data_IF_658449779351
#
_entry.id   IF_658449779351
#
_cell.length_a   1.000
_cell.length_b   1.000
_cell.length_c   1.000
_cell.angle_alpha   90.00
_cell.angle_beta   90.00
_cell.angle_gamma   90.00
#
_symmetry.space_group_name_H-M   'P 1'
#
loop_
_entity.id
_entity.type
_entity.pdbx_description
1 polymer ?
#
# COMPACT_ATOMS: atom_id res chain seq x y z
N UNK A 1 -5.28 25.22 -0.89
CA UNK A 1 -5.74 23.80 -0.32
C UNK A 1 -5.14 22.99 -0.31
N UNK A 2 -4.12 23.25 0.49
CA UNK A 2 -2.55 22.30 0.74
C UNK A 2 -2.01 22.16 2.35
N UNK A 3 -2.30 23.41 2.96
CA UNK A 3 -1.60 23.35 4.17
C UNK A 3 -1.96 22.78 5.56
N UNK A 4 -3.52 22.42 5.58
CA UNK A 4 -4.60 22.28 6.63
C UNK A 4 -3.97 20.65 6.91
N UNK A 5 -3.66 19.97 5.81
CA UNK A 5 -3.78 18.23 5.96
C UNK A 5 -2.26 18.21 6.83
N UNK A 6 -1.19 18.76 5.71
CA UNK A 6 -0.02 18.53 6.23
C UNK A 6 0.72 19.37 7.96
N UNK A 7 -0.07 20.30 7.82
CA UNK A 7 0.08 21.17 9.19
C UNK A 7 -0.33 19.83 10.28
N UNK A 8 -1.09 19.39 10.29
CA UNK A 8 -2.01 17.99 11.26
C UNK A 8 -1.00 17.14 11.45
N UNK A 9 -0.42 16.85 10.20
CA UNK A 9 0.49 15.71 10.24
C UNK A 9 1.82 15.49 10.79
N UNK A 10 2.50 17.41 10.85
CA UNK A 10 3.96 17.72 11.12
C UNK A 10 3.78 17.81 12.70
N UNK A 11 2.45 18.14 13.11
CA UNK A 11 1.57 18.39 14.81
C UNK A 11 1.88 17.20 15.58
N UNK A 12 1.58 16.66 14.91
CA UNK A 12 0.96 14.98 15.27
C UNK A 12 1.97 14.40 15.47
N UNK A 13 3.32 14.26 14.42
CA UNK A 13 4.32 13.31 14.60
C UNK A 13 5.00 14.45 15.41
N UNK A 14 5.40 15.43 15.63
CA UNK A 14 5.85 16.12 16.81
C UNK A 14 5.72 15.81 17.97
N UNK A 15 4.50 15.88 18.10
CA UNK A 15 3.64 15.07 19.95
C UNK A 15 3.84 14.04 20.13
N UNK A 16 3.84 13.05 19.00
CA UNK A 16 4.08 12.01 19.66
C UNK A 16 6.13 11.69 19.80
N UNK A 17 6.48 12.36 19.05
CA UNK A 17 8.07 12.23 19.55
C UNK A 17 8.44 12.65 20.99
N UNK A 18 7.88 14.11 21.18
CA UNK A 18 7.97 14.30 22.54
C UNK A 18 7.27 13.68 23.94
N UNK A 19 6.20 12.89 23.91
CA UNK A 19 5.54 11.99 24.64
C UNK A 19 6.91 10.83 24.44
N UNK A 20 7.37 10.43 23.79
CA UNK A 20 8.29 9.48 23.60
C UNK A 20 9.79 9.56 24.51
N UNK A 21 10.02 10.40 24.27
CA UNK A 21 11.31 11.06 24.39
C UNK A 21 11.66 10.59 25.94
N UNK A 22 10.59 10.84 26.83
CA UNK A 22 10.68 10.42 28.54
C UNK A 22 10.98 9.06 28.94
N UNK A 23 10.65 8.02 27.57
CA UNK A 23 10.59 6.73 28.25
C UNK A 23 11.92 6.08 27.84
N UNK A 24 13.17 5.52 28.30
CA UNK A 24 14.48 4.89 28.15
C UNK A 24 14.91 4.65 27.23
N UNK A 25 16.06 4.88 26.49
CA UNK A 25 16.35 4.49 24.86
C UNK A 25 16.68 3.48 24.70
N UNK A 26 15.81 2.52 23.40
CA UNK A 26 15.86 2.01 22.54
C UNK A 26 15.63 0.94 21.68
N UNK A 27 14.65 0.34 22.27
CA UNK A 27 13.35 -0.62 22.08
C UNK A 27 12.35 -0.17 22.35
N UNK A 28 12.05 0.16 23.59
CA UNK A 28 10.48 0.33 23.65
C UNK A 28 10.06 1.33 23.24
N UNK A 29 10.84 2.49 23.08
CA UNK A 29 10.37 4.04 22.58
C UNK A 29 9.98 3.79 21.18
N UNK A 30 10.91 2.99 20.18
CA UNK A 30 11.41 3.23 18.86
C UNK A 30 10.20 1.96 18.45
N UNK A 31 9.57 0.82 19.47
CA UNK A 31 8.50 -0.07 19.32
C UNK A 31 6.89 0.37 19.49
N UNK A 32 6.95 1.62 20.07
CA UNK A 32 5.56 2.00 20.32
C UNK A 32 5.67 3.49 19.68
N UNK A 33 6.45 4.25 19.00
CA UNK A 33 6.62 4.76 18.00
C UNK A 33 6.22 4.00 16.23
N UNK A 34 6.72 3.00 16.52
CA UNK A 34 6.06 1.79 15.44
C UNK A 34 4.95 1.65 15.88
N UNK A 35 4.26 1.22 16.62
CA UNK A 35 2.92 0.95 16.82
C UNK A 35 2.14 1.84 16.69
N UNK A 36 2.34 3.48 17.32
CA UNK A 36 1.69 4.16 17.27
C UNK A 36 1.67 4.70 15.51
N UNK A 37 2.55 5.05 14.89
CA UNK A 37 2.92 4.81 13.96
C UNK A 37 1.76 4.06 12.84
N UNK A 38 1.47 2.80 13.18
CA UNK A 38 0.90 1.68 12.80
C UNK A 38 -0.82 1.89 12.99
N UNK A 39 -0.47 2.82 14.05
CA UNK A 39 -2.08 2.33 14.27
C UNK A 39 -2.68 3.82 13.99
N UNK A 40 -1.87 4.85 13.41
CA UNK A 40 -2.07 6.04 12.53
C UNK A 40 -1.94 5.98 10.90
N UNK A 41 -1.44 4.87 10.78
CA UNK A 41 -1.57 4.33 9.23
C UNK A 41 -3.11 3.30 9.29
N UNK A 42 -3.79 3.20 10.40
CA UNK A 42 -5.18 2.62 10.27
C UNK A 42 -6.02 3.15 11.04
N UNK A 43 -6.45 4.35 10.61
CA UNK A 43 -7.94 4.94 11.16
C UNK A 43 -8.63 3.76 11.38
N UNK A 44 -9.22 2.95 12.40
CA UNK A 44 -9.86 1.94 12.80
C UNK A 44 -11.01 2.16 12.46
N UNK A 45 -11.56 3.34 12.42
CA UNK A 45 -13.21 3.98 13.02
C UNK A 45 -13.86 4.34 11.53
N UNK A 46 -12.67 4.53 10.21
CA UNK A 46 -13.60 5.45 9.25
C UNK A 46 -12.81 4.24 8.26
N UNK A 47 -12.40 2.78 8.15
CA UNK A 47 -11.13 2.01 7.46
C UNK A 47 -10.58 3.08 6.51
N UNK A 48 -9.76 3.95 7.00
CA UNK A 48 -9.36 4.89 6.10
C UNK A 48 -7.74 4.86 5.81
N UNK A 49 -7.21 4.02 4.85
CA UNK A 49 -6.26 3.00 4.89
C UNK A 49 -5.29 4.46 4.31
N UNK A 50 -4.17 4.97 5.11
CA UNK A 50 -3.46 6.30 4.78
C UNK A 50 -2.38 5.82 3.64
N UNK A 51 -2.13 4.20 3.61
CA UNK A 51 -1.28 3.93 2.54
C UNK A 51 -2.15 3.31 1.14
N UNK A 52 -1.66 4.19 0.05
CA UNK A 52 -1.96 4.17 -1.10
C UNK A 52 -1.98 3.00 -1.89
N UNK A 53 -1.25 2.28 -1.55
CA UNK A 53 -1.45 0.82 -1.95
C UNK A 53 -2.26 -0.06 -1.69
N UNK A 54 -3.16 -0.09 -0.67
CA UNK A 54 -4.27 -0.62 -0.35
C UNK A 54 -5.53 -0.10 -0.23
N UNK A 55 -5.57 1.51 -0.49
CA UNK A 55 -6.70 2.31 -0.95
C UNK A 55 -6.51 1.64 -2.52
N UNK A 56 -5.73 1.43 -3.27
CA UNK A 56 -6.33 1.16 -4.55
C UNK A 56 -6.27 -0.50 -4.77
N UNK A 57 -5.83 -1.54 -4.00
CA UNK A 57 -6.06 -2.97 -4.21
C UNK A 57 -6.94 -3.01 -3.22
N UNK A 58 -7.10 -2.69 -1.90
CA UNK A 58 -8.31 -3.53 -0.99
C UNK A 58 -7.66 -3.99 -0.35
N UNK A 59 -5.95 -4.55 -0.33
CA UNK A 59 -5.51 -5.38 0.22
C UNK A 59 -4.20 -4.79 1.27
N UNK A 60 -4.21 -4.97 2.58
CA UNK A 60 -3.18 -4.38 3.21
C UNK A 60 -2.15 -4.62 2.96
N UNK A 61 -1.17 -3.33 3.15
CA UNK A 61 0.00 -3.41 2.68
C UNK A 61 1.15 -4.05 3.76
N UNK A 62 2.39 -4.72 3.24
CA UNK A 62 3.36 -4.76 4.63
C UNK A 62 3.73 -4.27 5.50
N UNK A 63 3.19 -2.84 5.93
CA UNK A 63 3.25 -2.31 7.31
C UNK A 63 2.07 -2.94 7.44
N UNK A 64 0.88 -2.74 6.91
CA UNK A 64 -0.59 -2.98 7.49
C UNK A 64 -0.42 -4.37 8.57
N UNK A 65 0.49 -5.27 7.13
CA UNK A 65 0.29 -6.92 7.86
C UNK A 65 1.22 -6.82 9.00
N UNK A 66 2.17 -6.25 9.16
CA UNK A 66 3.29 -6.18 10.48
C UNK A 66 2.28 -5.87 11.31
N UNK A 67 1.52 -4.28 11.11
CA UNK A 67 0.43 -3.85 12.34
C UNK A 67 -0.72 -4.95 12.81
N UNK A 68 -1.11 -5.57 11.93
CA UNK A 68 -2.34 -6.09 12.60
C UNK A 68 -1.81 -7.52 13.19
N UNK A 69 -0.90 -7.99 12.94
CA UNK A 69 -0.31 -9.10 13.59
C UNK A 69 0.22 -8.83 15.03
N UNK A 70 0.86 -7.84 15.16
CA UNK A 70 1.21 -7.18 16.45
C UNK A 70 0.22 -6.71 17.19
N UNK A 71 -1.04 -6.67 16.49
CA UNK A 71 -2.27 -6.22 17.28
C UNK A 71 -3.05 -7.37 18.13
N UNK A 72 -2.48 -8.62 17.12
CA UNK A 72 -3.11 -9.91 17.03
C UNK A 72 -4.68 -9.51 17.00
N UNK A 73 -4.90 -9.26 15.89
CA UNK A 73 -6.13 -9.18 14.99
C UNK A 73 -6.17 -10.05 13.36
N UNK A 74 -7.41 -10.40 13.11
CA UNK A 74 -7.46 -11.57 11.95
C UNK A 74 -7.28 -10.76 11.22
N UNK A 75 -6.42 -11.28 9.86
CA UNK A 75 -6.09 -10.36 8.45
C UNK A 75 -7.73 -10.18 7.50
N UNK A 76 -8.54 -11.28 7.77
CA UNK A 76 -9.61 -11.15 6.80
C UNK A 76 -10.34 -10.04 7.02
N UNK A 77 -10.51 -9.30 8.47
CA UNK A 77 -11.24 -8.03 9.14
C UNK A 77 -11.05 -6.75 7.95
N UNK A 78 -9.64 -7.04 7.37
CA UNK A 78 -9.26 -5.80 6.72
C UNK A 78 -8.85 -5.96 5.28
N UNK A 79 -9.21 -6.89 4.49
CA UNK A 79 -9.27 -7.04 3.07
C UNK A 79 -10.56 -6.86 2.56
N UNK A 80 -10.89 -6.31 1.72
CA UNK A 80 -11.82 -4.96 1.23
C UNK A 80 -12.72 -6.92 0.54
N UNK A 81 -13.90 -6.48 0.52
CA UNK A 81 -15.33 -7.38 0.72
C UNK A 81 -15.41 -7.96 -0.59
N UNK A 82 -14.51 -7.71 -2.00
CA UNK A 82 -14.45 -8.13 -3.13
C UNK A 82 -13.19 -9.44 -3.10
N UNK A 83 -12.44 -9.73 -1.97
CA UNK A 83 -11.69 -10.89 -1.77
C UNK A 83 -12.45 -12.02 -0.76
N UNK A 84 -13.34 -11.68 -0.23
CA UNK A 84 -13.65 -12.71 0.83
C UNK A 84 -14.47 -13.97 -0.08
N UNK A 85 -14.35 -14.97 0.53
CA UNK A 85 -14.75 -16.09 -0.10
C UNK A 85 -16.42 -16.27 -0.54
N UNK A 86 -17.16 -15.51 0.27
CA UNK A 86 -18.81 -15.30 -0.37
C UNK A 86 -18.72 -14.47 -1.42
N UNK A 87 -17.77 -13.92 -1.01
CA UNK A 87 -18.49 -13.10 -2.69
C UNK A 87 -17.84 -13.61 -4.00
N UNK A 88 -16.39 -14.19 -3.74
CA UNK A 88 -16.10 -15.08 -4.84
C UNK A 88 -16.89 -16.35 -5.19
N UNK A 89 -17.44 -16.94 -4.43
CA UNK A 89 -18.93 -17.78 -4.38
C UNK A 89 -19.99 -17.02 -5.18
N UNK A 90 -20.01 -16.17 -4.66
CA UNK A 90 -21.12 -15.11 -5.63
C UNK A 90 -21.20 -14.89 -6.53
N UNK A 91 -19.95 -14.43 -7.00
CA UNK A 91 -19.58 -14.50 -8.59
C UNK A 91 -19.50 -15.34 -9.66
N UNK A 92 -19.23 -16.53 -8.99
CA UNK A 92 -19.09 -17.82 -9.44
C UNK A 92 -20.41 -18.76 -9.04
N UNK A 93 -21.20 -18.52 -8.48
CA UNK A 93 -22.28 -18.97 -8.59
C UNK A 93 -23.50 -19.18 -9.95
N UNK A 94 -22.93 -18.93 -11.03
CA UNK A 94 -23.37 -19.18 -12.34
C UNK A 94 -22.90 -19.63 -13.02
N UNK A 95 -23.20 -20.47 -14.38
CA UNK A 95 -22.00 -20.82 -15.12
C UNK A 95 -21.74 -19.94 -15.86
N UNK A 96 -20.45 -19.34 -16.32
CA UNK A 96 -19.79 -18.77 -17.09
C UNK A 96 -19.76 -18.89 -18.66
N UNK A 97 -20.76 -18.14 -19.16
CA UNK A 97 -20.82 -18.33 -20.80
C UNK A 97 -19.78 -18.52 -21.30
N UNK A 98 -19.64 -19.02 -22.70
CA UNK A 98 -18.27 -19.11 -23.49
C UNK A 98 -18.77 -17.50 -23.88
N UNK A 99 -17.13 -16.92 -23.97
CA UNK A 99 -17.01 -15.92 -25.08
C UNK A 99 -16.87 -16.41 -25.77
N UNK A 100 -17.58 -15.67 -26.84
CA UNK A 100 -17.24 -15.65 -28.62
C UNK A 100 -16.25 -15.56 -28.89
N UNK A 101 -15.74 -15.79 -30.29
CA UNK A 101 -14.18 -15.39 -31.04
C UNK A 101 -14.33 -13.81 -31.16
N UNK A 102 -13.06 -13.88 -31.06
CA UNK A 102 -12.61 -12.20 -31.44
C UNK A 102 -13.23 -12.01 -32.76
N UNK A 103 -13.46 -12.51 -33.27
CA UNK A 103 -13.99 -12.31 -34.66
C UNK A 103 -15.70 -11.44 -34.73
N UNK A 104 -16.45 -12.08 -33.85
CA UNK A 104 -17.48 -12.25 -33.36
C UNK A 104 -18.08 -10.72 -32.48
N UNK A 105 -17.13 -10.34 -31.88
CA UNK A 105 -17.13 -8.85 -30.87
C UNK A 105 -17.58 -7.85 -31.38
N UNK A 106 -18.37 -7.47 -30.73
CA UNK A 106 -18.80 -5.97 -31.14
C UNK A 106 -17.35 -5.06 -31.01
N UNK A 107 -17.10 -4.59 -32.24
CA UNK A 107 -16.27 -3.18 -32.69
C UNK A 107 -16.68 -2.40 -31.59
N UNK A 108 -15.65 -1.75 -30.50
CA UNK A 108 -16.31 -0.70 -29.53
C UNK A 108 -16.64 0.43 -30.23
N UNK A 109 -15.65 0.69 -31.40
CA UNK A 109 -16.17 1.75 -32.59
C UNK A 109 -14.69 3.33 -30.98
N UNK A 110 -14.13 2.81 -30.38
CA UNK A 110 -12.76 3.19 -29.33
C UNK A 110 -11.58 3.32 -29.74
N UNK A 111 -11.36 4.07 -30.32
CA UNK A 111 -9.74 3.88 -31.11
C UNK A 111 -9.02 3.15 -29.88
N UNK A 112 -8.67 2.05 -30.34
CA UNK A 112 -7.62 1.48 -29.79
C UNK A 112 -6.35 2.57 -29.00
N UNK A 113 -5.92 2.27 -27.64
CA UNK A 113 -5.00 2.71 -26.62
C UNK A 113 -3.72 2.54 -27.21
N UNK A 114 -3.38 3.16 -28.25
CA UNK A 114 -1.83 3.15 -28.34
C UNK A 114 -0.88 2.52 -27.33
N UNK A 115 -0.65 1.54 -27.11
CA UNK A 115 0.72 1.02 -26.19
C UNK A 115 1.61 2.29 -25.94
N UNK A 116 1.97 2.45 -24.50
CA UNK A 116 2.87 3.35 -24.58
C UNK A 116 4.22 2.86 -24.84
N UNK A 117 4.81 3.78 -25.83
CA UNK A 117 6.23 3.62 -26.86
C UNK A 117 7.44 3.20 -25.66
N UNK A 118 7.62 2.12 -25.48
CA UNK A 118 8.87 1.30 -24.72
C UNK A 118 9.66 2.14 -24.95
N UNK A 119 10.12 3.32 -23.69
CA UNK A 119 11.83 4.17 -23.59
C UNK A 119 12.40 3.32 -23.30
N UNK A 120 13.73 2.64 -24.01
CA UNK A 120 14.79 2.07 -23.86
C UNK A 120 15.54 3.07 -22.61
N UNK A 121 15.07 2.18 -21.47
CA UNK A 121 15.95 2.66 -20.32
C UNK A 121 16.99 2.59 -20.55
N UNK A 122 18.18 3.89 -20.49
CA UNK A 122 19.72 4.20 -20.36
C UNK A 122 20.06 3.23 -19.60
N UNK A 123 20.78 2.27 -19.15
CA UNK A 123 21.07 1.19 -18.22
C UNK A 123 21.25 2.28 -17.19
N UNK A 124 21.64 1.34 -15.72
CA UNK A 124 22.46 1.71 -14.77
C UNK A 124 23.63 2.86 -15.17
N UNK A 125 24.22 3.96 -15.16
CA UNK A 125 25.58 4.58 -14.86
C UNK A 125 26.20 3.57 -14.65
N UNK A 126 27.78 2.82 -15.31
CA UNK A 126 28.28 2.47 -14.33
C UNK A 126 29.05 3.14 -13.02
N UNK A 127 28.77 2.76 -11.29
CA UNK A 127 29.85 3.49 -10.63
C UNK A 127 31.16 3.12 -10.70
N UNK A 128 31.49 4.36 -10.95
CA UNK A 128 32.86 4.60 -11.08
C UNK A 128 33.40 4.27 -9.43
N UNK A 129 34.24 2.60 -9.08
CA UNK A 129 35.14 2.23 -8.35
C UNK A 129 36.34 3.26 -8.80
N UNK A 130 36.50 4.07 -7.75
CA UNK A 130 38.46 4.28 -7.59
C UNK A 130 38.78 3.02 -7.06
N UNK A 131 39.69 2.81 -8.04
CA UNK A 131 40.62 1.80 -7.30
C UNK A 131 41.71 2.32 -6.85
N UNK A 132 41.32 2.10 -5.29
CA UNK A 132 42.95 2.72 -4.26
C UNK A 132 44.18 2.38 -4.89
N UNK A 133 45.42 2.90 -4.63
CA UNK A 133 46.71 2.59 -4.97
C UNK A 133 46.86 1.30 -3.85
N UNK A 134 47.16 0.30 -3.93
CA UNK A 134 47.91 -0.39 -2.95
C UNK A 134 49.51 0.30 -2.79
N UNK A 135 49.79 1.13 -1.86
CA UNK A 135 50.89 1.13 -1.35
C UNK A 135 51.54 -0.32 -1.11
#
# INVERSE_FOLDING_TARGET
MSDIVDNNLYEAFNFSVMESRFQSIRMIMLEEIRVKMMARIMDKEHKTYNCRSWKLSGIPCPHACSAIWHLEQEHDDYLHRYYHKETYMKAYAYALQPINELHEWRKSGIELVLLPIEKIKLGRPKKNRRKEKMN
#
